data_IF_693988196299
#
_entry.id   IF_693988196299
#
_cell.length_a   1.000
_cell.length_b   1.000
_cell.length_c   1.000
_cell.angle_alpha   90.00
_cell.angle_beta   90.00
_cell.angle_gamma   90.00
#
_symmetry.space_group_name_H-M   'P 1'
#
loop_
_entity.id
_entity.type
_entity.pdbx_description
1 polymer ?
#
# COMPACT_ATOMS: atom_id res chain seq x y z
N UNK A 1 -3.32 -44.38 18.89
CA UNK A 1 -4.49 -43.77 18.42
C UNK A 1 -3.95 -42.39 18.69
N UNK A 2 -3.10 -41.70 17.92
CA UNK A 2 -3.34 -41.58 16.32
C UNK A 2 -4.46 -40.68 15.90
N UNK A 3 -4.65 -39.89 14.95
CA UNK A 3 -3.71 -39.01 14.29
C UNK A 3 -4.07 -37.80 13.95
N UNK A 4 -3.64 -36.14 13.64
CA UNK A 4 -1.91 -36.14 12.87
C UNK A 4 -1.55 -34.86 12.76
N UNK A 5 -0.11 -34.58 13.46
CA UNK A 5 0.61 -33.51 12.69
C UNK A 5 0.07 -32.61 11.33
N UNK A 6 0.35 -31.28 11.72
CA UNK A 6 1.39 -30.21 11.39
C UNK A 6 0.88 -28.81 11.51
N UNK A 7 1.45 -28.81 12.41
CA UNK A 7 2.07 -27.42 13.14
C UNK A 7 3.18 -27.12 11.76
N UNK A 8 2.83 -26.37 10.84
CA UNK A 8 3.72 -25.81 9.93
C UNK A 8 4.49 -24.57 10.38
N UNK A 9 5.56 -24.52 10.97
CA UNK A 9 6.22 -23.78 11.93
C UNK A 9 7.25 -23.90 10.68
N UNK A 10 7.14 -22.68 9.83
CA UNK A 10 8.26 -22.34 8.01
C UNK A 10 9.16 -21.94 9.01
N UNK A 11 9.97 -22.53 9.17
CA UNK A 11 11.69 -22.37 9.84
C UNK A 11 12.33 -22.52 8.28
N UNK A 12 12.31 -20.95 7.83
CA UNK A 12 13.10 -20.49 6.90
C UNK A 12 14.31 -21.14 7.00
N UNK A 13 15.26 -21.22 6.06
CA UNK A 13 16.70 -21.91 6.07
C UNK A 13 17.19 -20.25 6.79
N UNK A 14 17.82 -20.16 7.81
CA UNK A 14 18.75 -19.34 8.23
C UNK A 14 19.86 -19.13 6.99
N UNK A 15 20.11 -17.80 6.03
CA UNK A 15 21.36 -17.62 5.80
C UNK A 15 22.76 -17.57 6.49
N UNK A 16 23.03 -17.75 7.44
CA UNK A 16 24.13 -18.09 8.02
C UNK A 16 24.90 -19.02 7.66
N UNK A 17 26.50 -18.20 6.97
CA UNK A 17 27.77 -18.45 6.07
C UNK A 17 26.73 -18.56 4.11
N UNK A 18 26.23 -17.43 3.70
CA UNK A 18 27.21 -17.37 2.66
C UNK A 18 27.83 -15.60 2.78
N UNK A 19 28.99 -15.41 2.28
CA UNK A 19 29.62 -14.07 2.52
C UNK A 19 28.76 -13.27 1.78
N UNK A 20 28.49 -11.90 2.59
CA UNK A 20 27.79 -11.33 1.89
C UNK A 20 28.21 -10.94 0.46
N UNK A 21 27.93 -10.76 -0.98
CA UNK A 21 28.33 -10.39 -1.86
C UNK A 21 28.80 -8.59 -1.71
N UNK A 22 29.85 -8.45 -1.61
CA UNK A 22 30.56 -6.88 -1.58
C UNK A 22 29.91 -6.02 -2.29
N UNK A 23 28.67 -5.72 -2.60
CA UNK A 23 27.48 -4.90 -3.14
C UNK A 23 28.01 -3.73 -3.46
N UNK A 24 28.46 -3.13 -2.51
CA UNK A 24 29.16 -1.57 -1.90
C UNK A 24 30.79 -1.64 -2.51
N UNK A 25 31.17 -2.24 -3.98
CA UNK A 25 32.34 -1.47 -4.27
C UNK A 25 32.66 -0.47 -4.47
N UNK A 26 33.21 0.52 -4.18
CA UNK A 26 33.52 1.79 -4.78
C UNK A 26 33.74 1.89 -6.23
N UNK A 27 33.25 2.99 -6.95
CA UNK A 27 33.92 3.36 -7.95
C UNK A 27 35.44 3.44 -8.13
N UNK A 28 35.96 4.08 -7.04
CA UNK A 28 37.13 3.95 -7.22
C UNK A 28 38.08 2.67 -6.81
N UNK A 29 37.61 2.31 -5.92
CA UNK A 29 38.47 0.54 -6.04
C UNK A 29 38.22 -0.41 -7.51
N UNK A 30 36.80 0.00 -8.02
CA UNK A 30 36.67 -0.55 -9.43
C UNK A 30 37.74 -0.01 -10.36
N UNK A 31 37.80 1.13 -10.66
CA UNK A 31 38.58 1.99 -11.65
C UNK A 31 40.44 1.70 -11.00
N UNK A 32 40.66 1.24 -10.08
CA UNK A 32 42.20 1.01 -9.86
C UNK A 32 41.87 -1.01 -9.92
N UNK A 33 40.86 -1.45 -9.55
CA UNK A 33 41.11 -3.25 -9.86
C UNK A 33 41.30 -3.55 -11.41
N UNK A 34 40.18 -2.66 -12.53
CA UNK A 34 40.39 -2.60 -13.71
C UNK A 34 41.02 -2.07 -14.64
N UNK A 35 42.01 -1.05 -14.27
CA UNK A 35 42.98 -0.07 -14.86
C UNK A 35 43.23 -0.45 -16.40
N UNK A 36 43.49 -2.06 -16.13
CA UNK A 36 44.23 -2.96 -17.72
C UNK A 36 43.55 -3.21 -18.16
N UNK A 37 42.27 -3.75 -18.19
CA UNK A 37 41.15 -4.48 -18.89
C UNK A 37 39.60 -3.33 -18.94
N UNK A 38 40.20 -2.46 -19.87
CA UNK A 38 39.02 -1.16 -20.55
C UNK A 38 37.59 -1.62 -20.82
N UNK A 39 37.39 -2.69 -21.50
CA UNK A 39 36.43 -2.84 -22.08
C UNK A 39 35.50 -3.57 -20.88
N UNK A 40 36.08 -4.31 -19.89
CA UNK A 40 35.59 -5.09 -18.51
C UNK A 40 35.44 -3.67 -17.69
N UNK A 41 35.87 -2.84 -17.60
CA UNK A 41 35.86 -1.72 -16.57
C UNK A 41 34.35 -1.22 -17.68
N UNK A 42 34.25 -0.77 -18.81
CA UNK A 42 33.39 -0.58 -19.42
C UNK A 42 31.69 -1.29 -18.77
N UNK A 43 32.01 -2.53 -18.75
CA UNK A 43 30.61 -3.99 -18.87
C UNK A 43 30.11 -3.30 -17.17
N UNK A 44 31.45 -3.29 -16.27
CA UNK A 44 31.42 -2.98 -15.00
C UNK A 44 30.28 -1.45 -14.93
N UNK A 45 30.63 -0.69 -15.15
CA UNK A 45 30.59 0.91 -15.41
C UNK A 45 28.76 0.71 -16.01
N UNK A 46 28.49 0.09 -16.97
CA UNK A 46 27.35 -0.09 -17.25
C UNK A 46 26.44 -0.68 -16.43
N UNK A 47 26.99 -2.49 -16.11
CA UNK A 47 26.18 -3.11 -14.91
C UNK A 47 25.47 -1.86 -13.70
N UNK A 48 26.53 -1.13 -13.34
CA UNK A 48 26.06 0.19 -12.27
C UNK A 48 25.09 0.87 -12.66
N UNK A 49 25.54 1.63 -13.65
CA UNK A 49 24.15 2.29 -14.09
C UNK A 49 22.75 1.55 -14.03
N UNK A 50 22.89 0.54 -14.74
CA UNK A 50 21.31 -0.13 -14.76
C UNK A 50 20.88 -0.38 -13.31
N UNK A 51 21.88 -1.25 -12.55
CA UNK A 51 20.88 -1.16 -11.17
C UNK A 51 20.61 0.09 -10.55
N UNK A 52 21.55 1.32 -10.82
CA UNK A 52 21.23 2.89 -9.62
C UNK A 52 19.49 3.43 -10.80
N UNK A 53 19.88 3.03 -12.31
CA UNK A 53 18.83 3.09 -12.64
C UNK A 53 16.97 2.35 -12.08
N UNK A 54 17.65 1.07 -11.76
CA UNK A 54 16.45 0.02 -11.56
C UNK A 54 16.40 0.10 -10.36
N UNK A 55 17.00 0.77 -8.83
CA UNK A 55 16.76 1.19 -7.62
C UNK A 55 16.30 2.48 -7.80
N UNK A 56 16.32 3.54 -8.53
CA UNK A 56 15.83 5.00 -8.56
C UNK A 56 14.15 4.34 -9.27
N UNK A 57 13.55 3.48 -10.19
CA UNK A 57 12.86 3.14 -10.97
C UNK A 57 11.81 2.39 -9.88
N UNK A 58 12.62 1.40 -8.93
CA UNK A 58 11.75 0.81 -8.34
C UNK A 58 11.16 1.75 -6.71
N UNK A 59 12.29 2.62 -6.51
CA UNK A 59 11.84 3.81 -5.65
C UNK A 59 10.78 4.40 -5.54
N UNK A 60 10.48 5.29 -6.88
CA UNK A 60 9.44 6.15 -7.85
C UNK A 60 8.09 5.19 -7.56
N UNK A 61 8.36 3.74 -8.36
CA UNK A 61 7.04 2.72 -7.89
C UNK A 61 6.71 2.35 -6.71
N UNK A 62 7.45 2.41 -5.27
CA UNK A 62 7.26 2.56 -4.35
C UNK A 62 6.44 3.52 -4.04
N UNK A 63 7.20 4.55 -4.17
CA UNK A 63 6.22 5.96 -3.46
C UNK A 63 4.95 6.00 -4.26
N UNK A 64 4.67 5.88 -5.75
CA UNK A 64 3.13 6.03 -6.42
C UNK A 64 2.53 4.75 -6.17
N UNK A 65 2.75 3.77 -5.21
CA UNK A 65 1.67 2.33 -4.63
C UNK A 65 1.54 3.21 -3.29
N UNK A 66 2.17 3.60 -2.89
CA UNK A 66 1.65 3.95 -1.32
C UNK A 66 0.76 5.04 -1.21
N UNK A 67 0.94 6.14 -2.41
CA UNK A 67 0.10 7.27 -2.11
C UNK A 67 -1.24 6.54 -2.95
N UNK A 68 -1.23 5.73 -3.83
CA UNK A 68 -2.43 5.51 -4.39
C UNK A 68 -3.30 4.23 -3.09
N UNK A 69 -2.47 4.09 -2.08
CA UNK A 69 -3.14 3.05 -0.87
C UNK A 69 -3.40 4.13 -0.31
N UNK A 70 -3.31 5.31 -0.01
CA UNK A 70 -3.50 6.27 0.85
C UNK A 70 -5.09 7.08 0.28
N UNK A 71 -5.22 7.45 -0.73
CA UNK A 71 -6.53 7.58 -1.56
C UNK A 71 -7.29 6.90 -1.92
N UNK A 72 -7.22 5.67 -1.66
CA UNK A 72 -8.28 4.11 -1.72
C UNK A 72 -9.08 4.21 -0.64
N UNK A 73 -7.74 4.06 0.64
CA UNK A 73 -8.11 4.33 1.96
C UNK A 73 -8.79 5.52 2.06
N UNK A 74 -8.63 6.79 1.87
CA UNK A 74 -9.30 7.85 2.25
C UNK A 74 -10.80 7.81 1.58
N UNK A 75 -10.65 7.48 0.25
CA UNK A 75 -12.07 7.14 -0.71
C UNK A 75 -12.87 6.34 -0.01
N UNK A 76 -12.62 5.12 0.88
CA UNK A 76 -13.29 4.26 1.43
C UNK A 76 -14.15 5.30 2.76
N UNK A 77 -13.27 5.77 3.78
CA UNK A 77 -13.12 6.11 4.44
C UNK A 77 -14.58 7.15 4.30
N UNK A 78 -14.72 8.15 3.26
CA UNK A 78 -15.50 9.02 2.65
C UNK A 78 -16.80 8.31 2.59
N UNK A 79 -17.30 6.92 1.57
CA UNK A 79 -17.95 6.49 1.23
C UNK A 79 -18.56 6.06 2.89
N UNK A 80 -17.57 5.30 3.76
CA UNK A 80 -18.04 4.96 5.30
C UNK A 80 -19.03 5.82 5.78
N UNK A 81 -18.80 7.14 5.57
CA UNK A 81 -19.17 8.17 6.22
C UNK A 81 -20.31 8.55 5.68
N UNK A 82 -20.56 8.62 4.56
CA UNK A 82 -21.62 9.02 3.79
C UNK A 82 -22.62 7.91 4.11
N UNK A 83 -22.90 7.02 3.64
CA UNK A 83 -23.31 5.74 4.35
C UNK A 83 -24.31 5.73 6.05
N UNK A 84 -23.20 6.37 6.69
CA UNK A 84 -23.57 6.50 8.12
C UNK A 84 -24.33 7.78 8.13
N UNK A 85 -23.96 8.69 7.34
CA UNK A 85 -25.11 10.19 7.12
C UNK A 85 -26.23 9.57 7.01
N UNK A 86 -26.71 8.73 6.29
CA UNK A 86 -28.08 8.20 5.13
C UNK A 86 -28.81 7.80 6.42
N UNK A 87 -27.90 7.08 7.19
CA UNK A 87 -28.57 5.74 8.24
C UNK A 87 -29.25 6.77 9.15
N UNK A 88 -28.41 7.70 9.70
CA UNK A 88 -28.30 8.92 10.71
C UNK A 88 -29.74 9.67 10.04
N UNK A 89 -29.74 9.94 8.66
CA UNK A 89 -31.17 11.09 8.12
C UNK A 89 -32.24 10.14 8.55
N UNK A 90 -31.76 8.44 8.03
CA UNK A 90 -33.64 7.69 8.43
C UNK A 90 -34.03 7.83 9.67
N UNK A 91 -33.18 7.50 10.47
CA UNK A 91 -33.07 7.24 12.01
C UNK A 91 -34.23 8.72 12.70
N UNK A 92 -33.64 9.57 11.67
CA UNK A 92 -34.52 10.99 11.76
C UNK A 92 -36.06 11.13 11.36
N UNK A 93 -36.01 10.26 10.31
CA UNK A 93 -37.65 10.41 9.57
C UNK A 93 -38.31 9.18 10.08
N UNK A 94 -37.65 8.30 10.58
CA UNK A 94 -38.70 7.37 11.47
C UNK A 94 -39.05 7.67 12.73
N UNK A 95 -38.18 8.54 13.17
CA UNK A 95 -38.46 9.17 14.64
C UNK A 95 -39.25 10.53 14.67
N UNK A 96 -39.69 11.10 13.87
CA UNK A 96 -41.15 11.79 13.77
C UNK A 96 -41.89 11.10 14.03
N UNK A 97 -42.58 11.59 15.11
CA UNK A 97 -44.54 11.25 14.75
C UNK A 97 -45.01 11.27 14.27
N UNK A 98 -45.93 10.52 13.77
CA UNK A 98 -46.95 10.14 12.52
C UNK A 98 -47.57 11.44 12.80
N UNK A 99 -47.48 12.68 11.96
CA UNK A 99 -48.66 13.65 11.71
C UNK A 99 -49.80 13.29 11.56
N UNK A 100 -50.76 13.17 12.49
CA UNK A 100 -52.01 12.93 12.22
C UNK A 100 -52.91 13.95 11.40
N UNK A 101 -52.31 14.06 10.18
CA UNK A 101 -53.13 14.75 9.19
C UNK A 101 -54.80 14.51 9.49
N UNK A 102 -55.31 15.05 10.36
CA UNK A 102 -56.41 15.08 11.23
C UNK A 102 -57.23 16.30 9.71
N UNK A 103 -57.60 15.80 8.54
CA UNK A 103 -57.98 16.37 7.49
C UNK A 103 -59.41 17.27 7.38
N UNK A 104 -59.49 18.13 8.36
CA UNK A 104 -60.34 18.91 8.72
C UNK A 104 -60.20 20.55 8.44
N UNK A 105 -60.91 20.72 7.06
CA UNK A 105 -61.05 22.01 6.89
C UNK A 105 -61.09 22.97 8.21
N UNK A 106 -59.82 24.03 7.99
CA UNK A 106 -60.22 24.94 9.18
C UNK A 106 -60.60 26.45 8.58
N UNK A 107 -61.94 26.28 8.85
CA UNK A 107 -63.06 27.18 8.11
C UNK A 107 -64.26 27.08 9.15
N UNK A 108 -64.61 28.13 9.79
CA UNK A 108 -66.23 28.93 10.14
C UNK A 108 -66.43 28.46 11.32
N UNK A 109 -65.61 29.16 12.86
CA UNK A 109 -66.54 29.52 13.81
C UNK A 109 -67.26 31.08 13.53
N UNK A 110 -68.04 30.94 13.78
CA UNK A 110 -69.12 32.75 13.84
C UNK A 110 -68.72 33.70 14.69
#
# INVERSE_FOLDING_TARGET
MSELRNQSAFSYPSPATNTLPRTDISLREILDTYRDNNDLLKQILNAKVEEDKASILFFDYCFLLDRRAEEEKYKTEQLRLQCKQVDLEMLKEQKKPPTIYTGVPRNYLI
#
